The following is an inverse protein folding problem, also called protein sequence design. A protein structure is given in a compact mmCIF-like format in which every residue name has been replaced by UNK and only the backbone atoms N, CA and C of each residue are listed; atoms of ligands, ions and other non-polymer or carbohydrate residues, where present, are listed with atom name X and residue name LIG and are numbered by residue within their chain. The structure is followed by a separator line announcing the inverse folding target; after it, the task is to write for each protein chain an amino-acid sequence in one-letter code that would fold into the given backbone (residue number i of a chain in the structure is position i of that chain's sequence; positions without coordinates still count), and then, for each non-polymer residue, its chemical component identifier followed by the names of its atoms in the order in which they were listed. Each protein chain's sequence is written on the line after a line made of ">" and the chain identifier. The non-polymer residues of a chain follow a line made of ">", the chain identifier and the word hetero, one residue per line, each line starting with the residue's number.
data_IF_754705397544
#
_entry.id   IF_754705397544
#
_cell.length_a   1.000
_cell.length_b   1.000
_cell.length_c   1.000
_cell.angle_alpha   90.00
_cell.angle_beta   90.00
_cell.angle_gamma   90.00
#
_symmetry.space_group_name_H-M   'P 1'
#
loop_
_entity.id
_entity.type
_entity.pdbx_description
1 polymer ?
#
# COMPACT_ATOMS: atom_id res chain seq x y z
N UNK A 1 7.73 -7.20 -1.30
CA UNK A 1 6.97 -6.23 -2.63
C UNK A 1 7.01 -7.12 -4.03
N UNK A 2 7.85 -7.75 -4.40
CA UNK A 2 7.86 -8.54 -5.79
C UNK A 2 6.48 -9.50 -6.15
N UNK A 3 6.10 -10.39 -4.54
CA UNK A 3 4.79 -11.24 -4.40
C UNK A 3 3.60 -10.62 -4.57
N UNK A 4 3.45 -9.30 -3.98
CA UNK A 4 2.16 -8.20 -4.37
C UNK A 4 1.93 -7.97 -5.33
N UNK A 5 3.24 -7.65 -6.28
CA UNK A 5 2.84 -7.07 -7.76
C UNK A 5 2.66 -8.28 -8.68
N UNK A 6 3.37 -9.34 -8.35
CA UNK A 6 2.79 -10.92 -9.20
C UNK A 6 1.44 -11.17 -8.95
N UNK A 7 1.05 -11.03 -7.48
CA UNK A 7 -0.44 -12.09 -7.22
C UNK A 7 -1.42 -10.72 -7.94
N UNK A 8 -1.46 -9.09 -7.99
CA UNK A 8 -1.96 -7.94 -8.52
C UNK A 8 -2.04 -8.45 -9.85
N UNK A 9 -1.16 -8.45 -10.37
CA UNK A 9 -0.93 -8.67 -11.66
C UNK A 9 -1.75 -10.55 -12.38
N UNK A 10 -2.21 -10.67 -11.74
CA UNK A 10 -2.88 -11.97 -12.10
C UNK A 10 -3.96 -11.90 -12.85
N UNK A 11 -4.92 -12.45 -14.00
CA UNK A 11 -5.99 -12.36 -14.56
C UNK A 11 -6.91 -12.39 -13.38
N UNK A 12 -7.15 -13.17 -12.67
CA UNK A 12 -7.78 -13.38 -11.77
C UNK A 12 -8.57 -12.01 -10.64
N UNK A 13 -7.59 -11.17 -10.79
CA UNK A 13 -7.48 -9.68 -9.53
C UNK A 13 -7.41 -8.55 -10.28
N UNK A 14 -8.08 -8.67 -11.82
CA UNK A 14 -7.90 -7.30 -12.97
C UNK A 14 -8.92 -6.77 -12.68
N UNK A 15 -9.79 -7.43 -10.88
CA UNK A 15 -11.27 -6.15 -10.73
C UNK A 15 -10.63 -5.85 -9.14
N UNK A 16 -9.47 -5.74 -9.08
CA UNK A 16 -8.96 -5.06 -7.69
C UNK A 16 -7.38 -4.20 -7.68
N UNK A 17 -8.12 -2.78 -7.90
CA UNK A 17 -7.21 -1.74 -7.75
C UNK A 17 -6.40 -1.99 -6.45
N UNK A 18 -5.22 -1.50 -6.87
CA UNK A 18 -3.91 -1.01 -6.08
C UNK A 18 -3.18 -0.12 -5.56
N UNK A 19 -2.95 0.56 -4.72
CA UNK A 19 -2.79 2.26 -4.17
C UNK A 19 -1.52 1.67 -2.98
N UNK A 20 -0.23 2.38 -3.46
CA UNK A 20 0.78 2.20 -2.70
C UNK A 20 0.58 3.48 -1.72
N UNK A 21 0.67 3.47 -0.43
CA UNK A 21 0.55 4.98 0.55
C UNK A 21 2.32 4.78 0.82
N UNK A 22 3.03 6.08 0.44
CA UNK A 22 4.07 6.44 0.84
C UNK A 22 4.22 7.83 1.99
N UNK A 23 5.14 7.41 3.44
CA UNK A 23 5.32 8.13 4.25
C UNK A 23 6.53 8.83 4.35
N UNK A 24 7.11 8.54 2.92
CA UNK A 24 8.38 9.45 2.75
C UNK A 24 8.71 10.74 3.90
N UNK A 25 7.88 11.73 3.42
CA UNK A 25 7.23 13.18 4.10
C UNK A 25 7.31 12.84 5.76
N UNK A 26 6.83 12.16 6.50
CA UNK A 26 7.34 12.29 7.57
C UNK A 26 8.57 11.31 8.09
N UNK A 27 9.59 11.64 7.33
CA UNK A 27 10.71 11.01 7.48
C UNK A 27 11.70 12.47 8.30
N UNK A 28 12.35 12.43 8.84
CA UNK A 28 13.00 13.94 9.28
C UNK A 28 13.68 14.25 8.33
N UNK A 29 13.81 16.04 8.58
CA UNK A 29 14.50 16.73 7.18
C UNK A 29 13.63 16.08 5.47
N UNK A 30 12.68 15.14 5.37
CA UNK A 30 12.31 15.31 4.15
C UNK A 30 12.49 16.25 3.48
N UNK A 31 12.65 16.22 1.81
CA UNK A 31 12.44 17.69 1.22
C UNK A 31 11.33 17.67 0.84
N UNK A 32 10.37 18.00 0.97
CA UNK A 32 8.66 18.25 0.09
C UNK A 32 8.54 18.29 -0.76
N UNK A 33 9.26 19.33 -1.78
CA UNK A 33 9.73 19.38 -3.19
C UNK A 33 10.09 18.76 -3.92
N UNK A 34 11.41 17.97 -3.22
CA UNK A 34 11.79 16.68 -3.98
C UNK A 34 11.27 15.49 -4.12
N UNK A 35 10.07 15.47 -2.83
CA UNK A 35 9.71 13.37 -2.80
C UNK A 35 9.11 13.19 -4.12
N UNK A 36 8.23 14.04 -4.30
CA UNK A 36 7.32 13.52 -5.49
C UNK A 36 7.61 12.73 -6.81
N UNK A 37 8.90 13.25 -7.19
CA UNK A 37 10.14 13.12 -8.16
C UNK A 37 10.66 11.65 -7.27
N UNK A 38 11.38 12.10 -6.15
CA UNK A 38 11.93 10.07 -5.84
C UNK A 38 10.89 9.09 -5.69
N UNK A 39 10.27 9.49 -4.82
CA UNK A 39 8.92 8.35 -5.17
C UNK A 39 8.65 7.75 -6.50
N UNK A 40 8.15 8.50 -7.29
CA UNK A 40 8.10 8.52 -8.70
C UNK A 40 8.88 7.61 -9.39
N UNK A 41 10.66 8.18 -9.46
CA UNK A 41 11.27 7.34 -9.62
C UNK A 41 11.83 5.78 -8.95
N UNK A 42 11.67 5.56 -8.64
CA UNK A 42 11.53 4.54 -7.28
C UNK A 42 10.62 3.46 -7.58
N UNK A 43 9.69 4.13 -7.64
CA UNK A 43 8.78 2.99 -8.14
C UNK A 43 8.27 2.60 -9.89
N UNK A 44 9.06 3.43 -10.30
CA UNK A 44 9.10 3.44 -12.05
C UNK A 44 9.86 2.67 -12.02
N UNK A 45 11.29 2.69 -11.43
CA UNK A 45 12.66 2.17 -11.30
C UNK A 45 12.21 0.27 -10.94
N UNK A 46 11.18 0.02 -10.05
CA UNK A 46 10.97 -1.08 -9.74
C UNK A 46 10.18 -1.75 -10.51
N UNK A 47 9.22 -1.11 -11.15
CA UNK A 47 8.69 -1.73 -12.45
C UNK A 47 7.46 -2.27 -12.33
N UNK A 48 6.98 -1.73 -10.58
CA UNK A 48 5.61 -1.93 -10.10
C UNK A 48 3.89 -1.64 -10.87
N UNK A 49 4.39 -0.47 -11.43
CA UNK A 49 3.34 0.87 -12.32
C UNK A 49 2.06 0.39 -11.10
N UNK A 50 1.45 0.52 -10.14
CA UNK A 50 0.57 0.74 -9.30
C UNK A 50 0.83 2.42 -9.33
N UNK A 51 -0.34 2.78 -8.50
CA UNK A 51 -0.44 4.33 -8.22
C UNK A 51 -0.14 4.57 -7.03
N UNK A 52 0.68 6.25 -6.73
CA UNK A 52 1.28 5.87 -5.49
C UNK A 52 0.70 7.19 -4.94
N UNK A 53 0.40 7.32 -3.74
CA UNK A 53 -0.24 8.48 -2.91
C UNK A 53 1.10 8.81 -2.17
N UNK A 54 1.08 9.94 -1.96
CA UNK A 54 2.47 10.63 -0.60
C UNK A 54 1.54 11.12 0.43
N UNK A 55 1.48 10.53 1.47
CA UNK A 55 1.17 10.91 2.43
C UNK A 55 1.37 11.76 3.28
N UNK A 56 0.97 13.45 3.08
CA UNK A 56 1.75 15.00 3.15
C UNK A 56 1.23 15.52 4.34
N UNK A 57 0.04 14.77 5.25
CA UNK A 57 -0.25 15.50 6.48
C UNK A 57 0.51 15.66 7.65
N UNK A 58 1.05 16.44 8.09
CA UNK A 58 1.73 16.65 9.45
C UNK A 58 1.62 15.29 10.76
N UNK A 59 0.04 14.76 10.65
CA UNK A 59 -0.27 14.11 11.32
C UNK A 59 -0.26 12.78 11.15
N UNK A 60 0.91 12.16 11.28
CA UNK A 60 1.19 10.42 11.06
C UNK A 60 0.16 9.80 11.74
N UNK A 61 -0.13 10.44 12.75
CA UNK A 61 -0.96 9.19 14.54
C UNK A 61 -2.31 9.56 14.05
N UNK A 62 -3.19 10.24 13.19
CA UNK A 62 -4.34 10.50 12.41
C UNK A 62 -4.46 9.21 11.94
N UNK A 63 -3.73 9.06 10.99
CA UNK A 63 -3.76 7.87 9.96
C UNK A 63 -3.27 6.53 10.57
N UNK A 64 -2.26 6.20 11.68
CA UNK A 64 -2.05 5.44 12.13
C UNK A 64 -3.43 4.80 12.95
N UNK A 65 -3.84 5.79 14.05
CA UNK A 65 -5.46 5.30 14.94
C UNK A 65 -6.00 5.26 14.42
N UNK A 66 -6.49 5.87 12.56
CA UNK A 66 -8.06 5.87 12.16
C UNK A 66 -7.69 4.21 11.65
N UNK A 67 -6.64 3.96 10.94
CA UNK A 67 -6.50 1.95 10.70
C UNK A 67 -5.94 1.22 11.68
N UNK A 68 -5.61 1.51 13.19
CA UNK A 68 -4.44 0.68 13.92
C UNK A 68 -3.40 0.44 13.17
N UNK A 69 -2.31 0.84 12.67
CA UNK A 69 -1.08 0.88 11.83
C UNK A 69 -0.24 0.48 13.36
N UNK A 70 0.41 -0.75 13.22
CA UNK A 70 1.61 -0.96 13.73
C UNK A 70 2.89 0.05 13.63
N UNK A 71 2.68 1.45 13.08
CA UNK A 71 3.56 2.43 12.99
C UNK A 71 4.64 1.72 11.98
N UNK A 72 5.91 1.85 12.27
CA UNK A 72 7.04 2.11 11.38
C UNK A 72 7.07 0.46 10.81
N UNK A 73 6.48 -0.58 10.32
CA UNK A 73 6.36 -1.57 10.64
C UNK A 73 5.04 -1.63 8.94
N UNK A 74 5.55 -2.11 7.40
CA UNK A 74 4.78 -1.79 6.34
C UNK A 74 3.55 -2.93 6.73
N UNK A 75 2.52 -2.04 6.02
CA UNK A 75 1.49 -2.69 6.71
C UNK A 75 0.58 -2.81 4.65
N UNK A 76 -0.55 -3.96 4.72
CA UNK A 76 -1.27 -4.06 3.40
C UNK A 76 -2.18 -4.52 3.93
N UNK A 77 -3.50 -3.28 3.84
CA UNK A 77 -5.19 -3.74 3.89
C UNK A 77 -6.11 -3.36 3.06
N UNK A 78 -6.40 -4.37 2.69
CA UNK A 78 -7.46 -5.14 2.22
C UNK A 78 -8.66 -4.30 2.45
N UNK A 79 -9.76 -3.88 1.16
CA UNK A 79 -10.96 -3.07 1.83
C UNK A 79 -12.21 -4.02 0.53
N UNK A 80 -13.06 -4.27 0.81
CA UNK A 80 -14.18 -4.40 -0.17
C UNK A 80 -14.97 -3.13 -0.61
N UNK A 81 -15.59 -3.63 -1.61
CA UNK A 81 -16.07 -2.43 -2.64
C UNK A 81 -16.84 -0.88 -1.86
N UNK A 82 -17.16 -1.73 -0.75
CA UNK A 82 -18.05 -0.58 0.41
C UNK A 82 -17.16 -0.04 1.15
N UNK A 83 -16.21 -0.04 1.13
CA UNK A 83 -14.98 0.67 1.67
C UNK A 83 -15.13 -0.13 3.32
N UNK A 84 -15.09 -1.34 3.67
CA UNK A 84 -14.54 -2.21 4.64
C UNK A 84 -13.96 -2.59 4.82
N UNK A 85 -12.67 -2.97 5.69
CA UNK A 85 -11.42 -3.37 5.42
C UNK A 85 -11.71 -5.04 6.08
N UNK A 86 -11.45 -5.95 5.18
CA UNK A 86 -11.48 -7.46 5.30
C UNK A 86 -10.92 -8.46 5.22
N UNK A 87 -9.23 -7.59 5.60
CA UNK A 87 -8.05 -8.05 6.08
C UNK A 87 -6.97 -7.36 5.94
N UNK A 88 -5.68 -7.85 6.25
CA UNK A 88 -5.00 -6.99 6.35
C UNK A 88 -3.50 -8.12 6.20
N UNK A 89 -2.37 -7.50 6.08
CA UNK A 89 -1.03 -8.41 6.16
C UNK A 89 0.38 -6.88 6.55
N UNK A 90 0.99 -7.38 7.92
CA UNK A 90 1.56 -6.45 8.67
C UNK A 90 3.05 -7.14 8.32
N UNK A 91 4.36 -6.40 7.84
CA UNK A 91 5.38 -6.75 7.46
C UNK A 91 5.23 -7.11 6.30
N UNK A 92 6.60 -7.78 5.79
CA UNK A 92 6.79 -8.12 4.45
C UNK A 92 5.89 -9.10 3.38
N UNK A 93 5.12 -9.71 3.95
CA UNK A 93 3.93 -10.64 2.99
C UNK A 93 4.53 -11.24 1.94
N UNK A 94 3.45 -12.70 2.09
CA UNK A 94 4.24 -13.72 1.19
C UNK A 94 3.26 -13.59 -0.03
N UNK A 95 3.97 -14.41 -1.41
CA UNK A 95 2.39 -14.55 -2.70
C UNK A 95 0.94 -15.14 -2.17
N UNK A 96 1.51 -16.18 -1.22
CA UNK A 96 -0.09 -16.63 -0.10
C UNK A 96 -0.96 -15.69 0.48
N UNK A 97 0.18 -14.65 1.45
CA UNK A 97 -0.97 -13.99 2.10
C UNK A 97 -1.38 -12.71 1.20
N UNK A 98 -0.86 -12.68 0.39
CA UNK A 98 -1.63 -11.62 -0.52
C UNK A 98 -2.64 -12.18 -1.55
N UNK A 99 -2.39 -13.18 -1.77
CA UNK A 99 -3.48 -13.92 -2.65
C UNK A 99 -4.80 -14.06 -1.44
N UNK A 100 -4.77 -14.44 -0.06
CA UNK A 100 -5.85 -14.83 0.60
C UNK A 100 -6.41 -13.18 0.62
N UNK A 101 -5.79 -11.92 0.58
CA UNK A 101 -5.98 -10.43 0.98
C UNK A 101 -6.87 -10.61 -0.49
N UNK A 102 -6.25 -10.62 -1.87
CA UNK A 102 -7.41 -10.57 -2.88
C UNK A 102 -8.79 -11.37 -2.98
N UNK A 103 -8.55 -12.43 -2.44
CA UNK A 103 -9.30 -13.61 -2.12
C UNK A 103 -10.98 -12.84 -1.83
N UNK A 104 -10.17 -12.20 -0.63
CA UNK A 104 -11.36 -11.85 1.05
C UNK A 104 -11.64 -10.32 0.12
N UNK A 105 -10.96 -10.03 -0.88
CA UNK A 105 -12.04 -8.30 -1.64
C UNK A 105 -12.62 -8.91 -2.19
N UNK A 106 -12.18 -9.89 -3.03
CA UNK A 106 -14.11 -10.55 -4.65
C UNK A 106 -14.88 -11.17 -3.82
N UNK A 107 -14.66 -11.30 -2.55
CA UNK A 107 -16.03 -12.44 -2.26
C UNK A 107 -17.16 -11.51 -1.24
N UNK A 108 -17.00 -10.29 -1.68
CA UNK A 108 -18.31 -9.61 -0.93
C UNK A 108 -18.61 -8.48 -1.72
#
# INVERSE_FOLDING_TARGET
>A
MPDLVKVARSQVNKDVDVLLVSYDLQLPKADREAMPARVAKFVGNRGWGFPVVIWGDSDVESVNERFDLPGAIPVTLAFDKDGREVGRCEGEGGAEEFAELFAKVRAR
#
